data_IF_151169057594
#
_entry.id   IF_151169057594
#
_cell.length_a   1.000
_cell.length_b   1.000
_cell.length_c   1.000
_cell.angle_alpha   90.00
_cell.angle_beta   90.00
_cell.angle_gamma   90.00
#
_symmetry.space_group_name_H-M   'P 1'
#
loop_
_entity.id
_entity.type
_entity.pdbx_description
1 polymer ?
#
# COMPACT_ATOMS: atom_id res chain seq x y z
N UNK A 1 28.51 12.33 17.68
CA UNK A 1 28.74 11.42 16.03
C UNK A 1 27.43 10.97 16.38
N UNK A 2 26.76 11.18 15.40
CA UNK A 2 25.62 10.05 14.35
C UNK A 2 25.47 9.39 13.12
N UNK A 3 26.97 8.54 13.24
CA UNK A 3 26.95 7.89 12.26
C UNK A 3 25.74 6.40 12.46
N UNK A 4 26.22 5.81 13.35
CA UNK A 4 25.33 4.93 14.30
C UNK A 4 23.89 5.31 13.53
N UNK A 5 23.64 6.49 14.52
CA UNK A 5 22.63 6.90 14.30
C UNK A 5 21.30 6.39 12.39
N UNK A 6 22.59 7.52 11.76
CA UNK A 6 22.11 7.55 10.59
C UNK A 6 21.92 6.47 9.61
N UNK A 7 23.00 5.19 10.29
CA UNK A 7 23.31 3.79 9.41
C UNK A 7 21.55 3.16 10.05
N UNK A 8 21.26 3.11 11.43
CA UNK A 8 19.92 2.89 11.63
C UNK A 8 18.53 3.42 11.23
N UNK A 9 18.63 4.59 10.83
CA UNK A 9 17.43 4.59 10.17
C UNK A 9 17.46 4.62 8.91
N UNK A 10 18.68 4.46 8.16
CA UNK A 10 18.54 3.93 6.20
C UNK A 10 18.37 2.60 6.16
N UNK A 11 18.78 2.00 7.76
CA UNK A 11 18.24 -0.01 7.47
C UNK A 11 16.87 -0.10 7.57
N UNK A 12 16.04 0.86 8.48
CA UNK A 12 14.64 0.79 8.83
C UNK A 12 13.77 1.16 7.78
N UNK A 13 14.46 2.20 7.07
CA UNK A 13 13.49 2.47 6.21
C UNK A 13 13.93 1.96 4.84
N UNK A 14 14.74 1.14 4.80
CA UNK A 14 14.91 0.70 3.48
C UNK A 14 14.42 -1.16 3.77
N UNK A 15 14.33 -1.53 5.07
CA UNK A 15 13.24 -2.64 5.44
C UNK A 15 11.78 -1.95 5.49
N UNK A 16 11.49 -1.19 5.65
CA UNK A 16 9.93 -0.58 5.26
C UNK A 16 9.96 -1.21 3.86
N UNK A 17 10.70 -0.22 3.02
CA UNK A 17 9.76 -0.51 1.74
C UNK A 17 10.30 -2.01 0.61
N UNK A 18 11.10 -2.79 1.77
CA UNK A 18 11.50 -4.26 1.32
C UNK A 18 10.12 -4.92 1.38
N UNK A 19 8.58 -4.48 2.65
CA UNK A 19 8.14 -5.05 2.94
C UNK A 19 7.07 -4.69 1.94
N UNK A 20 6.73 -3.30 1.55
CA UNK A 20 5.94 -2.75 1.11
C UNK A 20 6.04 -3.36 -0.93
N UNK A 21 7.45 -3.41 -1.05
CA UNK A 21 7.58 -4.33 -2.21
C UNK A 21 6.62 -5.74 -2.17
N UNK A 22 6.96 -6.51 -1.11
CA UNK A 22 6.27 -7.68 -1.34
C UNK A 22 4.74 -7.70 -1.19
N UNK A 23 4.09 -7.16 -0.49
CA UNK A 23 2.57 -7.21 -0.22
C UNK A 23 1.97 -5.83 -0.03
N UNK A 24 0.90 -5.87 -0.17
CA UNK A 24 -0.29 -5.07 0.19
C UNK A 24 -0.40 -4.63 1.55
N UNK A 25 0.29 -3.04 1.84
CA UNK A 25 0.31 -2.96 2.94
C UNK A 25 0.54 -4.21 3.88
N UNK A 26 1.41 -3.64 4.34
CA UNK A 26 1.72 -5.14 5.57
C UNK A 26 1.70 -4.96 6.69
N UNK A 27 1.90 -3.24 6.64
CA UNK A 27 1.91 -2.75 8.22
C UNK A 27 0.44 -2.37 8.79
N UNK A 28 -1.00 -2.41 7.93
CA UNK A 28 -2.03 -2.07 8.70
C UNK A 28 -2.11 -0.56 8.24
N UNK A 29 -1.81 0.04 7.41
CA UNK A 29 -1.45 1.66 7.79
C UNK A 29 -2.69 2.51 6.98
N UNK A 30 -3.65 1.67 6.26
CA UNK A 30 -4.35 1.69 5.52
C UNK A 30 -5.39 0.83 6.60
N UNK A 31 -7.05 1.87 7.02
CA UNK A 31 -7.83 0.98 7.37
C UNK A 31 -8.61 0.09 6.35
N UNK A 32 -9.02 -0.73 6.19
CA UNK A 32 -10.13 -1.89 5.97
C UNK A 32 -11.60 -1.88 5.88
N UNK A 33 -12.17 -1.77 4.92
CA UNK A 33 -12.07 -1.86 3.51
C UNK A 33 -11.31 -0.46 2.46
N UNK A 34 -10.58 -0.77 1.87
CA UNK A 34 -9.41 0.55 1.36
C UNK A 34 -10.13 0.10 -0.44
N UNK A 35 -9.87 1.58 -1.05
CA UNK A 35 -10.28 1.55 -2.55
C UNK A 35 -8.27 0.95 -2.85
N UNK A 36 -8.61 0.71 -4.08
CA UNK A 36 -6.74 0.77 -5.17
C UNK A 36 -6.21 1.83 -4.64
N UNK A 37 -6.84 3.49 -4.77
CA UNK A 37 -6.55 4.31 -4.90
C UNK A 37 -5.53 4.50 -3.34
N UNK A 38 -6.18 4.68 -2.22
CA UNK A 38 -5.74 4.45 -1.13
C UNK A 38 -4.74 3.56 -0.63
N UNK A 39 -4.59 2.86 -1.00
CA UNK A 39 -3.88 1.64 -0.95
C UNK A 39 -2.35 2.30 -1.57
N UNK A 40 -2.45 2.46 -2.98
CA UNK A 40 -1.64 2.98 -3.64
C UNK A 40 -1.06 4.27 -3.23
N UNK A 41 -1.52 5.53 -2.47
CA UNK A 41 -1.13 6.42 -1.90
C UNK A 41 -0.07 6.48 -0.61
N UNK A 42 -0.43 4.96 0.30
CA UNK A 42 -0.05 4.39 1.18
C UNK A 42 1.80 3.42 0.62
N UNK A 43 1.50 2.72 0.06
CA UNK A 43 2.78 2.52 -1.02
C UNK A 43 3.62 3.45 -1.62
N UNK A 44 2.82 4.79 -2.17
CA UNK A 44 4.02 5.76 -2.39
C UNK A 44 4.32 6.25 -1.62
N UNK A 45 3.97 6.96 -0.18
CA UNK A 45 4.36 7.53 0.88
C UNK A 45 5.69 6.86 1.38
N UNK A 46 5.71 5.23 1.77
CA UNK A 46 6.94 4.65 2.16
C UNK A 46 7.54 4.53 0.50
N UNK A 47 7.57 4.14 -0.40
CA UNK A 47 8.41 4.19 -1.58
C UNK A 47 9.33 5.66 -1.59
N UNK A 48 8.24 6.84 -1.41
CA UNK A 48 9.23 8.14 -1.61
C UNK A 48 8.52 8.47 -2.87
N UNK A 49 8.01 7.85 -3.82
CA UNK A 49 7.55 8.38 -5.01
C UNK A 49 6.56 7.58 -5.77
N UNK A 50 5.79 8.54 -6.57
CA UNK A 50 4.51 8.33 -7.24
C UNK A 50 5.00 6.63 -7.66
N UNK A 51 3.55 5.77 -7.86
CA UNK A 51 3.73 4.79 -8.77
C UNK A 51 2.66 4.76 -9.43
N UNK A 52 3.16 3.69 -10.82
CA UNK A 52 2.31 3.82 -12.01
C UNK A 52 0.58 2.69 -11.43
N UNK A 53 -0.17 3.53 -11.94
CA UNK A 53 -1.11 2.84 -11.07
C UNK A 53 -1.57 1.77 -11.50
N UNK A 54 -1.71 1.60 -13.19
CA UNK A 54 -2.23 0.28 -13.73
C UNK A 54 -1.15 -1.00 -13.27
N UNK A 55 0.15 -0.60 -13.13
CA UNK A 55 1.24 -1.74 -12.57
C UNK A 55 1.22 -2.04 -11.23
N UNK A 56 0.53 -1.04 -10.35
CA UNK A 56 0.48 -1.64 -8.71
C UNK A 56 -0.93 -2.10 -8.93
N UNK A 57 -1.48 -1.76 -9.36
CA UNK A 57 -2.96 -2.97 -9.60
C UNK A 57 -2.70 -4.21 -9.90
N UNK A 58 -2.05 -4.41 -10.99
CA UNK A 58 -2.14 -5.59 -11.37
C UNK A 58 -1.02 -6.39 -10.42
N UNK A 59 0.07 -5.87 -9.70
CA UNK A 59 0.94 -6.52 -8.95
C UNK A 59 -0.31 -6.57 -7.35
N UNK A 60 -1.10 -5.91 -7.35
CA UNK A 60 -1.47 -5.91 -6.18
C UNK A 60 -3.15 -7.04 -6.10
N UNK A 61 -3.43 -6.95 -7.03
CA UNK A 61 -5.04 -7.45 -7.22
C UNK A 61 -5.09 -8.93 -6.83
N UNK A 62 -3.77 -10.02 -7.23
CA UNK A 62 -3.90 -11.18 -6.85
C UNK A 62 -3.67 -11.33 -5.38
N UNK A 63 -3.41 -10.34 -4.68
CA UNK A 63 -3.05 -10.27 -3.00
C UNK A 63 -4.40 -10.12 -2.42
N UNK A 64 -5.26 -9.13 -3.10
CA UNK A 64 -6.68 -8.67 -2.23
C UNK A 64 -7.55 -9.31 -2.30
N UNK A 65 -8.47 -9.07 -1.26
CA UNK A 65 -10.08 -9.58 -1.87
C UNK A 65 -10.98 -8.60 -2.00
N UNK A 66 -11.66 -8.66 -3.10
CA UNK A 66 -12.82 -7.48 -3.34
C UNK A 66 -13.84 -8.08 -2.75
N UNK A 67 -14.50 -6.62 -1.92
CA UNK A 67 -15.70 -6.82 -1.14
C UNK A 67 -16.59 -6.49 -2.28
N UNK A 68 -17.63 -6.29 -1.27
CA UNK A 68 -19.13 -5.84 -2.01
C UNK A 68 -19.64 -4.30 -2.08
N UNK A 69 -18.36 -3.63 -1.25
CA UNK A 69 -18.51 -1.82 -1.05
C UNK A 69 -18.10 -1.22 -1.84
N UNK A 70 -18.58 0.40 -2.04
CA UNK A 70 -17.64 0.98 -3.07
C UNK A 70 -17.82 2.44 -2.50
N UNK A 71 -16.64 3.08 -2.64
CA UNK A 71 -16.44 4.47 -2.22
C UNK A 71 -16.51 5.57 -3.27
N UNK A 72 -17.48 6.78 -3.35
CA UNK A 72 -17.42 7.39 -4.46
C UNK A 72 -16.24 8.05 -4.08
N UNK A 73 -15.18 8.44 -5.32
CA UNK A 73 -13.87 9.27 -5.02
C UNK A 73 -13.95 10.32 -6.16
N UNK A 74 -14.94 10.67 -5.68
CA UNK A 74 -15.24 11.97 -6.88
C UNK A 74 -15.99 11.81 -7.92
N UNK A 75 -16.27 12.57 -9.50
CA UNK A 75 -17.17 12.06 -10.45
C UNK A 75 -16.98 10.81 -10.73
N UNK A 76 -17.95 10.21 -11.37
CA UNK A 76 -17.86 8.91 -12.44
C UNK A 76 -18.27 7.87 -10.93
N UNK A 77 -17.40 6.72 -11.66
CA UNK A 77 -18.16 5.41 -11.07
C UNK A 77 -17.64 5.65 -9.45
N UNK A 78 -18.41 4.78 -8.61
CA UNK A 78 -17.62 5.00 -7.70
C UNK A 78 -16.57 3.54 -7.33
N UNK A 79 -15.79 3.73 -6.35
CA UNK A 79 -14.13 3.01 -6.09
C UNK A 79 -14.66 1.68 -5.81
N UNK A 80 -14.41 0.33 -6.09
CA UNK A 80 -14.50 -0.54 -5.61
C UNK A 80 -13.62 -0.57 -4.21
N UNK A 81 -14.03 -2.10 -3.40
CA UNK A 81 -13.42 -1.81 -2.04
C UNK A 81 -12.38 -2.90 -1.96
N UNK A 82 -11.25 -3.20 -1.38
CA UNK A 82 -10.79 -4.51 -1.05
C UNK A 82 -10.36 -4.39 0.34
N UNK A 83 -9.88 -5.58 0.64
CA UNK A 83 -9.20 -6.03 2.37
C UNK A 83 -8.00 -6.72 1.89
N UNK A 84 -7.30 -7.08 2.62
CA UNK A 84 -6.06 -8.05 2.33
C UNK A 84 -6.08 -9.40 2.70
N UNK A 85 -5.78 -10.21 1.87
CA UNK A 85 -5.60 -11.34 1.48
C UNK A 85 -5.66 -12.08 3.25
N UNK A 86 -6.46 -12.50 4.05
CA UNK A 86 -6.37 -13.11 5.71
C UNK A 86 -5.89 -14.93 5.08
N UNK A 87 -4.44 -14.41 5.58
CA UNK A 87 -3.91 -15.88 5.77
C UNK A 87 -3.11 -16.33 6.93
N UNK A 88 -3.63 -17.19 7.78
CA UNK A 88 -2.98 -17.43 8.78
C UNK A 88 -2.33 -18.55 8.58
#
# INVERSE_FOLDING_TARGET
MVHGHDEIVAFAVGSLRALYSAAPDPRGLVAEPFTMTELRRVHEAVAGRALQPDSFRRAMLPRLVATEEKRAEGPGKPAGMYRRHDRR
#
